data_IF_745439377350
#
_entry.id   IF_745439377350
#
_cell.length_a   1.000
_cell.length_b   1.000
_cell.length_c   1.000
_cell.angle_alpha   90.00
_cell.angle_beta   90.00
_cell.angle_gamma   90.00
#
_symmetry.space_group_name_H-M   'P 1'
#
loop_
_entity.id
_entity.type
_entity.pdbx_description
1 polymer ?
#
# COMPACT_ATOMS: atom_id res chain seq x y z
N UNK A 1 -1.85 -48.31 36.95
CA UNK A 1 -1.94 -47.31 37.24
C UNK A 1 -0.73 -46.71 36.41
N UNK A 2 -0.97 -46.25 34.92
CA UNK A 2 0.73 -45.31 34.33
C UNK A 2 0.18 -44.80 32.95
N UNK A 3 -1.05 -44.80 32.51
CA UNK A 3 -1.19 -44.36 30.70
C UNK A 3 -1.94 -42.67 31.41
N UNK A 4 -2.50 -42.27 32.44
CA UNK A 4 -2.65 -40.74 32.11
C UNK A 4 -2.13 -39.71 31.87
N UNK A 5 -0.84 -40.04 32.50
CA UNK A 5 0.52 -38.91 32.58
C UNK A 5 0.82 -39.11 31.49
N UNK A 6 0.70 -39.61 30.26
CA UNK A 6 1.63 -39.59 28.89
C UNK A 6 0.52 -38.96 28.01
N UNK A 7 -0.59 -38.74 28.00
CA UNK A 7 -1.49 -38.38 27.13
C UNK A 7 -1.41 -37.21 27.49
N UNK A 8 -1.60 -36.40 29.16
CA UNK A 8 -1.19 -35.04 29.59
C UNK A 8 -0.22 -34.37 29.01
N UNK A 9 0.79 -35.23 29.11
CA UNK A 9 2.22 -34.32 28.50
C UNK A 9 2.70 -34.42 26.86
N UNK A 10 1.68 -35.28 26.19
CA UNK A 10 1.57 -35.03 24.89
C UNK A 10 1.18 -33.84 24.29
N UNK A 11 -0.54 -33.47 25.35
CA UNK A 11 -1.09 -32.47 25.14
C UNK A 11 -0.68 -30.94 25.55
N UNK A 12 0.24 -30.92 26.71
CA UNK A 12 1.30 -30.48 27.33
C UNK A 12 1.86 -29.57 25.89
N UNK A 13 2.90 -30.92 25.67
CA UNK A 13 3.77 -30.26 24.60
C UNK A 13 3.18 -29.90 23.25
N UNK A 14 2.14 -30.33 22.94
CA UNK A 14 1.06 -29.88 21.60
C UNK A 14 0.71 -28.25 22.18
N UNK A 15 0.25 -28.04 22.96
CA UNK A 15 -0.29 -26.53 23.62
C UNK A 15 1.25 -25.63 23.53
N UNK A 16 2.08 -25.91 24.07
CA UNK A 16 3.64 -25.33 24.34
C UNK A 16 4.39 -25.32 22.79
N UNK A 17 4.05 -26.15 21.81
CA UNK A 17 4.62 -26.25 20.43
C UNK A 17 3.57 -25.24 19.74
N UNK A 18 1.91 -24.60 19.81
CA UNK A 18 1.04 -24.28 19.46
C UNK A 18 1.11 -22.80 20.21
N UNK A 19 1.60 -22.41 21.05
CA UNK A 19 2.16 -20.80 21.17
C UNK A 19 3.57 -20.32 20.32
N UNK A 20 2.22 -19.59 19.61
CA UNK A 20 2.95 -19.10 18.16
C UNK A 20 4.55 -18.20 19.02
N UNK A 21 5.31 -18.30 18.81
CA UNK A 21 6.40 -17.76 19.04
C UNK A 21 5.99 -15.97 18.68
N UNK A 22 5.81 -15.43 19.53
CA UNK A 22 5.49 -14.23 18.87
C UNK A 22 6.91 -13.50 17.41
N UNK A 23 5.84 -13.19 16.46
CA UNK A 23 7.22 -12.90 15.07
C UNK A 23 8.29 -11.70 15.57
N UNK A 24 9.71 -12.52 15.46
CA UNK A 24 10.60 -11.70 15.68
C UNK A 24 10.79 -10.52 15.00
N UNK A 25 10.88 -9.36 15.45
CA UNK A 25 11.01 -7.94 14.57
C UNK A 25 12.70 -8.70 13.91
N UNK A 26 12.27 -8.97 12.11
CA UNK A 26 13.75 -8.95 11.96
C UNK A 26 14.05 -7.58 11.66
N UNK A 27 15.74 -7.81 11.32
CA UNK A 27 16.69 -6.69 11.48
C UNK A 27 16.57 -5.69 10.67
N UNK A 28 15.38 -5.39 9.66
CA UNK A 28 15.10 -4.42 8.76
C UNK A 28 13.81 -3.75 8.92
N UNK A 29 13.83 -2.11 8.91
CA UNK A 29 12.96 -1.24 8.88
C UNK A 29 11.35 -1.99 9.22
N UNK A 30 10.94 -1.09 10.44
CA UNK A 30 9.08 -1.33 10.67
C UNK A 30 8.45 -0.32 9.67
N UNK A 31 7.84 -0.69 9.23
CA UNK A 31 6.73 0.01 8.34
C UNK A 31 5.34 -0.19 8.61
N UNK A 32 4.93 1.08 8.50
CA UNK A 32 3.70 1.11 8.88
C UNK A 32 3.17 1.66 7.32
N UNK A 33 2.02 1.34 6.40
CA UNK A 33 1.08 1.87 5.80
C UNK A 33 -0.38 1.74 5.97
N UNK A 34 -0.73 2.63 5.49
CA UNK A 34 -1.96 2.92 5.82
C UNK A 34 -2.92 3.43 4.65
N UNK A 35 -3.96 2.47 4.13
CA UNK A 35 -4.64 2.38 2.83
C UNK A 35 -5.89 3.94 3.14
N UNK A 36 -5.93 4.37 2.06
CA UNK A 36 -7.50 4.86 1.89
C UNK A 36 -8.47 3.51 1.68
N UNK A 37 -8.52 2.72 0.94
CA UNK A 37 -9.09 1.93 0.85
C UNK A 37 -9.16 0.64 1.63
N UNK A 38 -10.32 0.07 1.85
CA UNK A 38 -10.27 -0.92 2.43
C UNK A 38 -9.92 -2.36 2.28
N UNK A 39 -9.77 -2.59 0.90
CA UNK A 39 -9.84 -3.82 0.23
C UNK A 39 -8.55 -4.12 -0.83
N UNK A 40 -8.41 -3.45 -2.12
CA UNK A 40 -7.13 -3.90 -3.01
C UNK A 40 -6.12 -3.05 -2.59
N UNK A 41 -5.97 -2.03 -1.86
CA UNK A 41 -4.77 -1.63 -2.10
C UNK A 41 -3.72 -2.96 -0.55
N UNK A 42 -4.86 -2.54 0.57
CA UNK A 42 -4.13 -4.12 1.54
C UNK A 42 -4.41 -5.27 1.10
N UNK A 43 -4.82 -5.56 0.06
CA UNK A 43 -4.96 -6.86 -0.37
C UNK A 43 -3.49 -6.65 -1.42
N UNK A 44 -3.11 -5.93 -1.95
CA UNK A 44 -1.68 -5.61 -3.32
C UNK A 44 -0.69 -5.82 -2.54
N UNK A 45 -0.68 -5.00 -1.40
CA UNK A 45 0.62 -5.16 0.10
C UNK A 45 0.70 -6.10 0.74
N UNK A 46 -0.60 -6.74 0.93
CA UNK A 46 -0.41 -8.24 1.33
C UNK A 46 0.34 -9.49 0.69
N UNK A 47 0.00 -9.34 -1.00
CA UNK A 47 1.20 -10.05 -1.75
C UNK A 47 2.24 -9.47 -2.39
N UNK A 48 2.72 -8.82 -1.99
CA UNK A 48 4.18 -8.03 -2.07
C UNK A 48 4.75 -8.49 -0.91
N UNK A 49 4.26 -8.68 0.49
CA UNK A 49 5.02 -9.60 1.46
C UNK A 49 5.08 -10.58 1.61
N UNK A 50 3.82 -11.15 1.14
CA UNK A 50 3.97 -12.86 1.09
C UNK A 50 4.97 -13.22 -0.43
N UNK A 51 5.23 -12.49 -1.43
CA UNK A 51 6.40 -12.79 -2.32
C UNK A 51 7.63 -12.53 -2.10
N UNK A 52 7.59 -11.19 -1.40
CA UNK A 52 9.11 -10.91 -0.79
C UNK A 52 9.59 -11.52 0.35
N UNK A 53 8.43 -12.56 0.88
CA UNK A 53 8.55 -12.87 2.48
C UNK A 53 8.83 -12.01 3.83
N UNK A 54 8.16 -10.57 3.27
CA UNK A 54 8.64 -9.74 4.28
C UNK A 54 7.44 -10.59 5.80
N UNK A 55 8.69 -10.34 6.81
CA UNK A 55 7.52 -9.91 8.05
C UNK A 55 6.66 -8.89 8.23
N UNK A 56 5.67 -9.57 8.92
CA UNK A 56 4.36 -9.31 9.49
C UNK A 56 4.34 -8.30 10.39
N UNK A 57 5.75 -8.69 11.54
CA UNK A 57 6.03 -7.80 12.36
C UNK A 57 7.11 -6.55 11.73
N UNK A 58 7.53 -6.34 10.81
CA UNK A 58 8.28 -5.59 10.05
C UNK A 58 7.11 -4.52 9.32
N UNK A 59 5.79 -5.51 8.94
CA UNK A 59 5.56 -4.61 7.63
C UNK A 59 3.73 -4.40 7.97
N UNK A 60 3.55 -3.63 8.98
CA UNK A 60 1.87 -3.05 9.26
C UNK A 60 1.03 -2.83 8.18
N UNK A 61 -0.19 -3.09 7.81
CA UNK A 61 -0.89 -2.49 6.59
C UNK A 61 -2.60 -2.58 7.23
N UNK A 62 -2.62 -1.26 7.19
CA UNK A 62 -4.48 -0.90 8.02
C UNK A 62 -4.72 -0.17 6.44
N UNK A 63 -6.34 -0.61 6.42
CA UNK A 63 -7.24 -0.09 5.29
C UNK A 63 -9.00 -0.25 5.57
N UNK A 64 -9.04 -0.54 6.25
CA UNK A 64 -10.68 -0.73 6.91
C UNK A 64 -10.88 0.35 8.38
N UNK A 65 -9.65 0.14 8.90
CA UNK A 65 -9.98 1.09 10.26
C UNK A 65 -9.94 2.82 10.27
N UNK A 66 -9.45 3.21 8.45
CA UNK A 66 -8.68 4.41 8.55
C UNK A 66 -9.36 5.67 8.49
N UNK A 67 -10.72 4.95 7.81
CA UNK A 67 -11.70 5.82 6.91
C UNK A 67 -11.26 6.34 5.26
N UNK A 68 -12.11 6.69 4.81
CA UNK A 68 -12.31 6.53 3.64
C UNK A 68 -12.20 8.48 2.91
N UNK A 69 -11.26 8.77 3.46
CA UNK A 69 -10.67 10.29 2.90
C UNK A 69 -9.38 10.63 3.09
N UNK A 70 -8.48 11.20 2.58
CA UNK A 70 -7.21 11.85 2.88
C UNK A 70 -6.84 12.12 4.01
N UNK A 71 -7.45 12.68 4.62
CA UNK A 71 -7.62 13.35 6.10
C UNK A 71 -7.69 12.32 7.33
N UNK A 72 -8.44 11.56 7.27
CA UNK A 72 -8.88 10.21 8.14
C UNK A 72 -7.71 9.20 8.17
N UNK A 73 -7.21 9.43 6.75
CA UNK A 73 -6.04 8.61 6.92
C UNK A 73 -5.02 8.78 7.26
N UNK A 74 -4.17 10.18 7.16
CA UNK A 74 -3.10 11.07 7.66
C UNK A 74 -3.28 10.57 9.31
N UNK A 75 -4.75 10.85 9.99
CA UNK A 75 -4.63 11.45 11.23
C UNK A 75 -4.90 9.76 12.08
N UNK A 76 -5.11 8.62 11.29
CA UNK A 76 -5.17 6.78 11.55
C UNK A 76 -3.77 7.13 11.85
N UNK A 77 -2.93 7.16 10.76
CA UNK A 77 -1.45 7.20 10.63
C UNK A 77 -1.10 7.62 11.95
N UNK A 78 -1.28 9.01 12.20
CA UNK A 78 -0.41 9.47 13.37
C UNK A 78 -1.01 8.90 14.92
N UNK A 79 -2.24 8.79 14.74
CA UNK A 79 -2.80 8.01 15.49
C UNK A 79 -2.21 6.46 16.36
N UNK A 80 -1.74 5.74 15.12
CA UNK A 80 -0.95 4.45 14.95
C UNK A 80 0.35 4.92 15.19
N UNK A 81 1.05 5.58 14.70
CA UNK A 81 2.19 5.77 14.96
C UNK A 81 2.27 6.44 16.85
N UNK A 82 1.85 7.32 17.50
CA UNK A 82 1.52 7.84 18.36
C UNK A 82 1.52 6.40 19.62
N UNK A 83 0.64 5.67 19.54
CA UNK A 83 0.92 4.55 20.23
C UNK A 83 1.65 3.28 19.92
N UNK A 84 2.54 3.43 19.06
CA UNK A 84 3.69 2.44 19.05
C UNK A 84 4.59 3.44 18.14
N UNK A 85 5.43 4.23 18.73
CA UNK A 85 6.70 4.88 17.84
C UNK A 85 7.64 3.79 17.17
N UNK A 86 8.05 2.78 17.46
CA UNK A 86 8.87 1.78 16.79
C UNK A 86 8.19 1.47 15.24
N UNK A 87 8.35 2.82 14.65
CA UNK A 87 7.90 2.41 13.23
C UNK A 87 9.42 3.49 12.35
N UNK A 88 9.78 2.85 11.65
CA UNK A 88 10.78 3.55 10.74
C UNK A 88 10.49 4.49 9.91
N UNK A 89 9.58 3.80 9.10
CA UNK A 89 8.76 4.75 8.52
C UNK A 89 7.27 4.39 8.36
N UNK A 90 6.16 5.64 7.65
CA UNK A 90 5.00 5.34 7.65
C UNK A 90 4.43 6.62 6.61
N UNK A 91 3.93 5.22 5.61
CA UNK A 91 3.09 5.89 4.62
C UNK A 91 1.46 5.71 4.28
N UNK A 92 1.51 6.69 3.91
CA UNK A 92 -0.26 7.30 3.61
C UNK A 92 -0.63 6.92 2.24
N UNK A 93 -1.00 6.12 1.88
CA UNK A 93 -1.41 5.67 0.38
C UNK A 93 -2.97 6.17 0.22
N UNK A 94 -3.27 7.22 -0.46
CA UNK A 94 -4.17 8.32 -0.72
C UNK A 94 -4.48 8.29 -2.20
N UNK A 95 -6.17 7.94 -2.35
CA UNK A 95 -6.57 8.54 -3.92
C UNK A 95 -6.55 10.36 -4.44
N UNK A 96 -6.55 10.49 -5.16
CA UNK A 96 -6.45 11.85 -5.42
C UNK A 96 -7.47 12.39 -6.42
N UNK A 97 -8.75 11.93 -5.65
CA UNK A 97 -10.27 12.42 -6.87
C UNK A 97 -10.82 13.65 -6.35
N UNK A 98 -11.82 14.04 -6.36
CA UNK A 98 -12.64 15.08 -6.34
C UNK A 98 -12.58 15.66 -4.88
N UNK A 99 -11.83 15.03 -3.79
CA UNK A 99 -12.17 15.07 -2.39
C UNK A 99 -11.65 16.22 -1.66
N UNK A 100 -11.92 17.21 -1.24
CA UNK A 100 -11.74 18.55 -0.62
C UNK A 100 -11.21 18.02 -0.09
N UNK A 101 -11.07 17.46 1.00
CA UNK A 101 -9.69 17.32 2.23
C UNK A 101 -8.34 16.75 1.94
N UNK A 102 -7.93 17.06 0.60
CA UNK A 102 -6.50 16.37 0.10
C UNK A 102 -5.65 17.33 0.70
N UNK A 103 -6.02 18.73 0.60
CA UNK A 103 -4.85 19.70 1.07
C UNK A 103 -4.47 20.04 2.24
N UNK A 104 -5.64 19.52 2.95
CA UNK A 104 -5.88 19.66 4.50
C UNK A 104 -4.82 18.31 5.12
N UNK A 105 -4.94 17.60 4.50
CA UNK A 105 -4.06 15.85 4.56
C UNK A 105 -2.58 16.33 4.36
N UNK A 106 -2.28 16.72 3.05
CA UNK A 106 -0.65 17.31 2.57
C UNK A 106 -0.25 18.58 3.45
N UNK A 107 -1.24 19.35 4.60
CA UNK A 107 -0.74 20.23 5.50
C UNK A 107 -0.06 19.56 6.47
N UNK A 108 -0.96 19.07 6.88
CA UNK A 108 -1.28 18.35 8.24
C UNK A 108 0.15 16.98 8.53
N UNK A 109 0.75 16.18 6.72
CA UNK A 109 1.85 15.36 6.88
C UNK A 109 3.30 16.99 6.89
N UNK A 110 2.88 17.35 6.42
CA UNK A 110 3.90 18.29 5.52
C UNK A 110 4.48 19.22 7.29
N UNK A 111 3.63 19.52 8.40
CA UNK A 111 3.84 20.09 9.31
C UNK A 111 4.24 19.09 10.55
N UNK A 112 3.61 17.89 10.42
CA UNK A 112 4.12 16.89 11.56
C UNK A 112 5.68 16.62 11.56
N UNK A 113 6.10 17.23 12.05
CA UNK A 113 7.97 16.56 12.70
C UNK A 113 7.40 15.26 13.67
N UNK A 114 7.58 14.06 12.86
CA UNK A 114 7.15 12.81 14.07
C UNK A 114 8.74 12.13 14.46
N UNK A 115 9.11 13.39 15.21
CA UNK A 115 10.64 12.59 15.33
C UNK A 115 11.61 12.55 14.35
N UNK A 116 13.06 13.01 14.86
CA UNK A 116 13.51 13.67 13.45
C UNK A 116 14.41 12.54 13.16
N UNK A 117 14.03 11.26 13.32
CA UNK A 117 14.74 10.40 12.13
C UNK A 117 13.46 9.31 11.47
N UNK A 118 12.27 9.59 12.08
CA UNK A 118 10.86 9.01 11.11
C UNK A 118 10.16 9.35 9.83
N UNK A 119 10.65 8.94 8.76
CA UNK A 119 10.18 8.92 7.37
C UNK A 119 8.16 8.80 7.41
N UNK A 120 7.45 9.80 7.49
CA UNK A 120 6.52 10.05 7.21
C UNK A 120 6.10 10.81 5.90
N UNK A 121 5.63 9.49 4.73
CA UNK A 121 5.36 10.29 3.49
C UNK A 121 3.72 9.79 2.97
N UNK A 122 3.27 10.44 1.97
CA UNK A 122 2.07 10.01 1.30
C UNK A 122 2.40 9.98 -0.10
N UNK A 123 1.51 8.89 -0.66
CA UNK A 123 1.89 7.98 -1.60
C UNK A 123 0.78 8.08 -2.69
N UNK A 124 0.45 9.10 -3.30
CA UNK A 124 -0.71 9.67 -4.33
C UNK A 124 -0.77 8.89 -5.58
N UNK A 125 -2.06 8.44 -5.69
CA UNK A 125 -2.61 7.96 -6.81
C UNK A 125 -3.64 8.68 -7.49
N UNK A 126 -3.54 9.56 -9.16
CA UNK A 126 -4.35 10.20 -9.30
C UNK A 126 -4.64 9.86 -10.47
N UNK A 127 -6.15 9.37 -11.02
CA UNK A 127 -7.35 9.64 -9.61
C UNK A 127 -7.52 9.05 -8.60
N UNK A 128 -7.12 7.30 -9.04
CA UNK A 128 -7.23 6.44 -8.05
C UNK A 128 -5.28 5.28 -8.12
N UNK A 129 -5.80 4.38 -7.34
CA UNK A 129 -4.60 3.46 -7.12
C UNK A 129 -5.06 2.56 -8.14
N UNK A 130 -5.68 2.30 -8.59
CA UNK A 130 -6.37 1.68 -10.20
C UNK A 130 -5.40 2.02 -11.57
N UNK A 131 -4.95 3.62 -11.53
CA UNK A 131 -4.03 3.96 -12.57
C UNK A 131 -2.95 3.72 -12.26
N UNK A 132 -1.80 3.36 -10.95
CA UNK A 132 -1.37 2.15 -10.77
C UNK A 132 -0.86 0.88 -11.28
N UNK A 133 -1.80 0.21 -11.14
CA UNK A 133 -2.20 -0.79 -12.00
C UNK A 133 -2.47 -0.99 -13.39
N UNK A 134 -3.22 0.27 -14.30
CA UNK A 134 -2.87 0.21 -15.27
C UNK A 134 -1.53 0.60 -15.49
N UNK A 135 -0.94 1.38 -15.30
CA UNK A 135 0.51 1.74 -15.62
C UNK A 135 1.29 -0.06 -15.86
N UNK A 136 0.65 -1.11 -15.05
CA UNK A 136 1.40 -2.55 -16.12
C UNK A 136 1.54 -2.65 -17.11
N UNK A 137 0.17 -2.25 -18.10
CA UNK A 137 -0.23 -2.91 -19.01
C UNK A 137 0.28 -1.51 -20.76
N UNK A 138 -0.26 -0.24 -20.12
CA UNK A 138 -0.01 0.90 -20.79
C UNK A 138 0.78 2.28 -20.15
N UNK A 139 1.15 2.73 -21.18
CA UNK A 139 1.84 4.07 -20.84
C UNK A 139 0.84 5.06 -20.93
N UNK A 140 0.27 5.91 -20.40
CA UNK A 140 -0.91 7.02 -20.75
C UNK A 140 -0.66 8.71 -19.83
N UNK A 141 -0.39 9.59 -20.44
CA UNK A 141 -0.27 10.78 -19.99
C UNK A 141 -2.00 11.50 -20.16
N UNK A 142 -2.52 10.43 -20.65
CA UNK A 142 -4.40 11.11 -20.63
C UNK A 142 -4.86 11.62 -19.61
N UNK A 143 -5.14 12.76 -19.38
CA UNK A 143 -6.49 13.63 -18.14
C UNK A 143 -7.35 12.26 -18.23
N UNK A 144 -7.83 12.14 -16.40
CA UNK A 144 -9.03 10.75 -16.27
C UNK A 144 -9.71 12.28 -15.89
N UNK A 145 -10.49 13.00 -16.54
CA UNK A 145 -11.85 13.71 -16.32
C UNK A 145 -13.27 13.16 -16.82
N UNK A 146 -14.07 13.05 -15.75
CA UNK A 146 -15.14 12.44 -16.05
C UNK A 146 -16.47 13.73 -16.07
N UNK A 147 -17.27 13.60 -16.88
CA UNK A 147 -18.17 14.80 -17.11
C UNK A 147 -19.14 13.82 -16.27
N UNK A 148 -20.41 14.79 -15.81
CA UNK A 148 -21.59 14.72 -15.13
C UNK A 148 -21.00 13.61 -13.64
N UNK A 149 -21.77 12.90 -13.66
CA UNK A 149 -22.27 11.80 -12.25
C UNK A 149 -20.39 10.70 -12.09
N UNK A 150 -19.94 10.76 -13.13
CA UNK A 150 -19.21 9.66 -13.20
C UNK A 150 -18.33 10.15 -12.49
N UNK A 151 -17.44 9.02 -11.59
CA UNK A 151 -16.59 9.23 -11.08
C UNK A 151 -14.74 9.46 -12.15
N UNK A 152 -13.51 9.75 -11.44
CA UNK A 152 -12.49 9.77 -12.62
C UNK A 152 -11.84 8.61 -12.58
N UNK A 153 -12.24 7.83 -11.16
CA UNK A 153 -11.49 6.20 -11.29
C UNK A 153 -12.53 5.50 -12.10
N UNK A 154 -13.89 5.82 -12.32
CA UNK A 154 -14.63 5.10 -13.52
C UNK A 154 -13.80 5.10 -14.84
N UNK A 155 -13.60 6.08 -15.23
CA UNK A 155 -12.90 5.70 -16.36
C UNK A 155 -11.33 5.11 -16.85
N UNK A 156 -10.48 5.37 -15.46
CA UNK A 156 -9.08 4.63 -15.06
C UNK A 156 -10.05 3.23 -15.22
N UNK A 157 -10.80 2.51 -14.57
CA UNK A 157 -11.42 1.31 -14.39
C UNK A 157 -12.02 0.44 -15.84
N UNK A 158 -12.45 1.52 -16.39
CA UNK A 158 -13.10 1.04 -18.14
C UNK A 158 -11.58 1.07 -18.83
N UNK A 159 -10.19 1.61 -18.69
CA UNK A 159 -9.27 1.48 -19.87
C UNK A 159 -8.68 0.73 -18.94
N UNK A 160 -8.73 0.22 -17.66
CA UNK A 160 -7.92 -1.46 -17.06
C UNK A 160 -8.66 -2.66 -17.53
N UNK A 161 -9.49 -2.14 -17.95
CA UNK A 161 -10.43 -3.50 -17.76
C UNK A 161 -10.58 -3.90 -19.84
N UNK A 162 -10.29 -3.44 -20.50
CA UNK A 162 -9.83 -3.33 -22.21
C UNK A 162 -8.82 -4.57 -22.20
N UNK A 163 -9.45 -5.11 -23.51
CA UNK A 163 -8.31 -6.80 -23.90
C UNK A 163 -7.04 -6.62 -23.85
N UNK A 164 -6.40 -7.24 -23.24
CA UNK A 164 -5.03 -7.00 -23.50
C UNK A 164 -4.01 -6.67 -22.09
N UNK A 165 -5.00 -6.14 -21.48
CA UNK A 165 -4.74 -5.52 -19.74
C UNK A 165 -5.00 -6.00 -18.97
N UNK A 166 -5.93 -5.97 -17.88
CA UNK A 166 -6.78 -6.54 -16.82
C UNK A 166 -8.02 -6.49 -16.91
N UNK A 167 -8.37 -7.61 -17.74
CA UNK A 167 -9.88 -7.85 -18.46
C UNK A 167 -10.57 -8.55 -17.08
N UNK A 168 -11.88 -8.32 -16.66
CA UNK A 168 -12.57 -8.57 -15.73
C UNK A 168 -12.16 -8.50 -14.25
N UNK A 169 -11.16 -7.35 -13.94
CA UNK A 169 -10.81 -6.49 -13.01
C UNK A 169 -12.15 -5.72 -12.28
N UNK A 170 -12.02 -6.18 -10.63
CA UNK A 170 -13.20 -5.68 -9.88
C UNK A 170 -12.85 -4.89 -9.00
N UNK A 171 -13.06 -4.03 -8.02
CA UNK A 171 -12.23 -3.06 -7.05
C UNK A 171 -13.03 -4.21 -6.04
N UNK A 172 -11.74 -4.50 -5.08
CA UNK A 172 -11.58 -5.27 -4.07
C UNK A 172 -11.26 -6.77 -4.83
N UNK A 173 -10.65 -6.83 -5.26
CA UNK A 173 -10.24 -8.13 -6.17
C UNK A 173 -8.82 -8.68 -5.54
N UNK A 174 -8.78 -10.25 -5.26
CA UNK A 174 -7.19 -10.45 -4.81
C UNK A 174 -6.83 -10.93 -6.26
N UNK A 175 -5.20 -11.29 -5.60
CA UNK A 175 -4.46 -11.91 -6.48
C UNK A 175 -3.60 -10.63 -7.47
N UNK A 176 -3.82 -9.32 -7.29
CA UNK A 176 -4.01 -8.47 -8.41
C UNK A 176 -1.89 -7.90 -8.12
N UNK A 177 -1.33 -8.14 -7.48
CA UNK A 177 0.13 -8.25 -7.22
C UNK A 177 0.35 -9.05 -8.46
N UNK A 178 0.25 -10.70 -8.12
CA UNK A 178 0.37 -12.10 -8.52
C UNK A 178 -0.01 -12.15 -10.20
N UNK A 179 -1.08 -11.00 -10.37
CA UNK A 179 -1.15 -10.69 -12.02
C UNK A 179 -0.07 -9.68 -12.58
N UNK A 180 0.19 -9.07 -11.85
CA UNK A 180 0.82 -7.41 -12.51
C UNK A 180 2.04 -7.89 -12.54
N UNK A 181 3.22 -8.85 -11.04
CA UNK A 181 4.01 -8.48 -10.59
C UNK A 181 5.14 -9.21 -12.21
N UNK A 182 4.73 -9.63 -13.22
CA UNK A 182 5.55 -9.79 -14.43
C UNK A 182 5.44 -8.27 -14.97
N UNK A 183 5.23 -7.59 -15.14
CA UNK A 183 5.09 -6.23 -15.78
C UNK A 183 5.93 -5.27 -14.76
N UNK A 184 5.94 -5.84 -13.51
CA UNK A 184 6.31 -4.48 -12.24
C UNK A 184 7.33 -3.52 -12.85
N UNK A 185 8.36 -3.99 -13.38
CA UNK A 185 9.32 -3.20 -14.24
C UNK A 185 9.31 -2.18 -15.07
N UNK A 186 7.76 -2.81 -15.92
CA UNK A 186 7.78 -1.77 -16.64
C UNK A 186 6.82 -0.44 -15.79
N UNK A 187 5.76 -1.15 -15.32
CA UNK A 187 5.08 -0.01 -14.39
C UNK A 187 6.15 1.05 -13.52
N UNK A 188 6.88 0.58 -13.20
CA UNK A 188 7.92 1.38 -12.45
C UNK A 188 8.76 1.95 -13.35
N UNK A 189 9.23 1.86 -14.56
CA UNK A 189 9.39 2.96 -14.77
C UNK A 189 8.60 3.27 -16.23
N UNK A 190 7.58 3.30 -16.22
CA UNK A 190 6.33 4.46 -17.18
C UNK A 190 5.91 5.02 -15.86
N UNK A 191 5.42 4.44 -14.32
CA UNK A 191 5.55 5.73 -13.41
C UNK A 191 6.32 6.85 -13.29
N UNK A 192 7.71 6.78 -13.41
CA UNK A 192 8.79 7.49 -13.55
C UNK A 192 9.19 8.21 -14.68
N UNK A 193 8.76 7.76 -15.89
CA UNK A 193 8.55 8.52 -16.97
C UNK A 193 7.51 9.54 -16.89
N UNK A 194 6.41 9.24 -16.29
CA UNK A 194 4.85 10.09 -15.98
C UNK A 194 5.77 10.97 -14.81
N UNK A 195 6.01 11.09 -13.82
CA UNK A 195 6.65 11.86 -13.17
C UNK A 195 7.40 13.02 -13.76
N UNK A 196 8.43 12.23 -14.48
CA UNK A 196 8.96 13.58 -15.26
C UNK A 196 8.61 14.38 -16.44
N UNK A 197 7.29 14.09 -16.71
CA UNK A 197 6.68 14.18 -17.41
C UNK A 197 5.70 15.62 -17.04
N UNK A 198 4.94 15.15 -15.58
CA UNK A 198 4.27 16.08 -14.95
C UNK A 198 5.16 17.45 -14.32
N UNK A 199 6.42 16.95 -14.19
CA UNK A 199 6.94 17.98 -13.42
C UNK A 199 7.50 19.26 -14.56
N UNK A 200 7.56 18.50 -16.18
CA UNK A 200 7.66 19.41 -17.22
C UNK A 200 6.65 19.86 -17.21
N UNK A 201 5.43 19.72 -17.14
CA UNK A 201 4.21 19.79 -17.32
C UNK A 201 3.12 20.87 -17.20
N UNK A 202 3.78 20.62 -15.58
CA UNK A 202 2.94 21.24 -14.22
C UNK A 202 1.60 20.68 -14.28
N UNK A 203 1.52 19.09 -14.40
CA UNK A 203 0.49 18.41 -14.26
C UNK A 203 0.46 17.63 -13.26
N UNK A 204 -0.78 17.14 -13.30
CA UNK A 204 -0.95 16.39 -11.78
C UNK A 204 -2.07 15.15 -12.24
N UNK A 205 -2.77 14.97 -13.44
CA UNK A 205 -3.56 13.89 -13.55
C UNK A 205 -3.00 13.72 -14.87
N UNK A 206 -2.79 12.05 -14.98
CA UNK A 206 -2.85 10.96 -14.00
C UNK A 206 -1.45 11.51 -13.93
N UNK A 207 -1.40 10.82 -12.42
CA UNK A 207 -0.09 10.93 -11.46
C UNK A 207 0.01 9.63 -10.72
N UNK A 208 1.19 9.42 -10.08
CA UNK A 208 1.20 8.04 -9.24
C UNK A 208 2.81 8.28 -8.76
N UNK A 209 2.93 8.09 -7.50
CA UNK A 209 4.05 8.03 -6.47
C UNK A 209 4.28 6.38 -6.03
N UNK A 210 2.94 5.64 -6.59
CA UNK A 210 3.54 4.00 -6.21
C UNK A 210 4.74 3.44 -6.16
N UNK A 211 4.99 3.25 -7.50
CA UNK A 211 6.69 2.34 -8.00
C UNK A 211 7.88 3.27 -6.49
N UNK A 212 7.42 4.33 -6.20
CA UNK A 212 7.87 4.32 -4.49
C UNK A 212 8.31 3.29 -3.75
N UNK A 213 7.08 3.33 -3.37
CA UNK A 213 6.31 2.37 -2.09
C UNK A 213 6.77 0.75 -2.36
N UNK A 214 6.28 0.63 -3.22
CA UNK A 214 6.58 -0.87 -4.15
C UNK A 214 8.14 -1.26 -4.54
N UNK A 215 9.18 -0.17 -4.60
CA UNK A 215 10.60 -0.27 -5.15
C UNK A 215 11.11 -0.35 -3.61
N UNK A 216 10.54 0.32 -3.12
CA UNK A 216 10.75 0.74 -1.39
C UNK A 216 10.68 -0.79 -0.54
N UNK A 217 9.59 -1.70 -0.78
CA UNK A 217 8.84 -2.88 -0.68
C UNK A 217 9.90 -4.30 -1.20
N UNK A 218 10.18 -3.88 -2.39
CA UNK A 218 10.81 -5.19 -2.80
C UNK A 218 12.18 -5.07 -2.24
N UNK A 219 12.90 -4.49 -2.12
CA UNK A 219 13.98 -4.06 -1.50
C UNK A 219 14.12 -3.78 0.52
N UNK A 220 13.16 -3.88 0.70
CA UNK A 220 13.24 -3.46 2.34
C UNK A 220 14.44 -4.76 2.82
N UNK A 221 14.61 -5.83 2.52
CA UNK A 221 15.54 -6.79 3.28
C UNK A 221 16.89 -6.10 2.99
N UNK A 222 17.42 -5.58 1.88
CA UNK A 222 18.32 -5.55 1.47
C UNK A 222 18.89 -3.86 1.56
N UNK A 223 17.98 -2.69 1.78
CA UNK A 223 17.99 -1.70 2.83
C UNK A 223 18.73 -1.99 4.21
N UNK A 224 19.21 -2.90 4.37
CA UNK A 224 19.95 -2.90 6.32
C UNK A 224 21.02 -3.75 5.76
N UNK A 225 22.03 -3.97 4.95
CA UNK A 225 23.33 -4.36 4.65
C UNK A 225 24.57 -3.10 4.38
#
# INVERSE_FOLDING_TARGET
MGSDNIFYKRKQRQAASLERKNPKKSSYDRVLIVCEGEKTEPHYFKEICDTYKLSTANVDICGKECGSDPLSVVNYAIAKFNKDTDYDRVYCVIDRDKHITFNDAMILLRDKKLGEEVIFKAIISAPCFEFWLLLHFIYTTRPFCAQGKASNCELVLKELNKKGRLPSYSKGANNIFALTNEKLIEAMKRANQLQNHNHNTDSNNPATNMHELVEYLINLKKNCC
#
